data_IF_142178617020
#
_entry.id   IF_142178617020
#
_cell.length_a   1.000
_cell.length_b   1.000
_cell.length_c   1.000
_cell.angle_alpha   90.00
_cell.angle_beta   90.00
_cell.angle_gamma   90.00
#
_symmetry.space_group_name_H-M   'P 1'
#
loop_
_entity.id
_entity.type
_entity.pdbx_description
1 polymer ?
#
# COMPACT_ATOMS: atom_id res chain seq x y z
N UNK A 1 37.03 -30.39 6.81
CA UNK A 1 37.31 -29.32 7.22
C UNK A 1 36.69 -28.59 5.91
N UNK A 2 35.75 -28.54 4.78
CA UNK A 2 35.30 -28.27 3.95
C UNK A 2 33.54 -27.85 4.17
N UNK A 3 32.69 -28.62 4.84
CA UNK A 3 31.76 -28.66 5.57
C UNK A 3 31.26 -27.02 5.92
N UNK A 4 32.28 -27.10 7.54
CA UNK A 4 31.90 -25.77 7.93
C UNK A 4 31.78 -24.06 7.59
N UNK A 5 32.72 -24.28 6.40
CA UNK A 5 32.66 -23.25 5.64
C UNK A 5 31.29 -22.42 4.85
N UNK A 6 30.94 -23.88 4.60
CA UNK A 6 29.18 -23.42 3.52
C UNK A 6 28.16 -23.11 4.78
N UNK A 7 28.09 -23.64 6.16
CA UNK A 7 26.60 -23.13 7.21
C UNK A 7 27.57 -21.97 7.35
N UNK A 8 29.06 -21.48 7.48
CA UNK A 8 29.45 -19.68 7.57
C UNK A 8 29.23 -18.78 6.34
N UNK A 9 28.80 -19.45 5.59
CA UNK A 9 28.66 -18.29 4.00
C UNK A 9 27.17 -17.93 3.86
N UNK A 10 26.50 -19.13 4.38
CA UNK A 10 24.82 -19.33 4.53
C UNK A 10 24.51 -17.98 5.63
N UNK A 11 24.98 -18.34 6.82
CA UNK A 11 24.72 -17.47 7.77
C UNK A 11 24.99 -15.98 7.27
N UNK A 12 25.80 -16.00 7.19
CA UNK A 12 26.92 -14.25 6.04
C UNK A 12 26.18 -13.86 5.76
N UNK A 13 25.79 -14.43 4.50
CA UNK A 13 24.80 -13.83 3.92
C UNK A 13 23.56 -13.71 3.76
N UNK A 14 22.78 -15.07 5.01
CA UNK A 14 21.44 -14.23 5.60
C UNK A 14 21.65 -13.27 6.71
N UNK A 15 22.36 -13.36 7.45
CA UNK A 15 22.91 -11.77 8.00
C UNK A 15 22.53 -10.19 7.31
N UNK A 16 23.53 -10.42 6.55
CA UNK A 16 23.44 -9.60 5.68
C UNK A 16 22.35 -8.77 4.90
N UNK A 17 21.20 -9.74 4.94
CA UNK A 17 19.77 -10.01 4.44
C UNK A 17 19.13 -9.25 5.34
N UNK A 18 19.16 -9.55 6.57
CA UNK A 18 18.45 -9.27 8.04
C UNK A 18 18.73 -8.06 8.39
N UNK A 19 19.98 -7.70 8.59
CA UNK A 19 20.32 -6.28 9.01
C UNK A 19 19.76 -5.38 8.95
N UNK A 20 19.57 -5.31 7.48
CA UNK A 20 18.71 -4.07 6.98
C UNK A 20 17.49 -3.75 7.53
N UNK A 21 16.95 -4.63 8.17
CA UNK A 21 15.45 -4.21 8.86
C UNK A 21 14.63 -5.09 9.52
N UNK A 22 15.79 -6.40 10.33
CA UNK A 22 15.48 -6.77 11.53
C UNK A 22 15.85 -5.68 12.78
N UNK A 23 14.76 -5.76 13.83
CA UNK A 23 15.31 -5.15 15.00
C UNK A 23 16.83 -5.74 15.98
N UNK A 24 16.47 -7.14 15.88
CA UNK A 24 17.35 -8.17 16.15
C UNK A 24 18.44 -9.10 15.24
N UNK A 25 18.96 -8.93 14.49
CA UNK A 25 19.23 -9.53 13.33
C UNK A 25 20.40 -10.82 13.74
N UNK A 26 20.75 -10.74 14.91
CA UNK A 26 21.26 -11.45 15.58
C UNK A 26 20.96 -12.73 16.15
N UNK A 27 19.49 -12.53 16.52
CA UNK A 27 18.69 -13.59 17.22
C UNK A 27 18.59 -14.30 15.88
N UNK A 28 17.72 -13.99 14.97
CA UNK A 28 17.44 -14.88 13.68
C UNK A 28 18.09 -15.47 13.37
N UNK A 29 20.08 -14.76 13.25
CA UNK A 29 21.14 -15.96 12.50
C UNK A 29 21.33 -16.61 13.57
N UNK A 30 21.23 -16.63 14.56
CA UNK A 30 21.40 -17.71 15.63
C UNK A 30 20.34 -18.60 15.68
N UNK A 31 19.15 -18.00 15.52
CA UNK A 31 18.11 -19.18 15.61
C UNK A 31 18.22 -20.26 14.23
N UNK A 32 18.70 -19.37 13.31
CA UNK A 32 18.83 -20.53 12.11
C UNK A 32 20.62 -21.04 12.01
N UNK A 33 21.27 -20.70 12.94
CA UNK A 33 22.43 -21.68 13.08
C UNK A 33 22.35 -22.80 14.07
N UNK A 34 21.30 -22.64 15.01
CA UNK A 34 20.63 -23.67 15.81
C UNK A 34 20.18 -24.64 14.90
N UNK A 35 19.41 -24.46 14.14
CA UNK A 35 18.91 -25.35 13.21
C UNK A 35 19.52 -25.88 12.76
N UNK A 36 20.23 -25.25 11.70
CA UNK A 36 20.45 -25.87 10.50
C UNK A 36 21.87 -27.17 11.38
N UNK A 37 22.40 -26.67 12.59
CA UNK A 37 23.07 -27.47 13.74
C UNK A 37 22.74 -28.67 13.96
N UNK A 38 21.53 -29.01 14.29
CA UNK A 38 20.68 -29.68 14.78
C UNK A 38 19.86 -30.53 13.78
N UNK A 39 20.07 -30.35 12.35
CA UNK A 39 19.49 -30.94 11.18
C UNK A 39 21.04 -31.51 10.88
N UNK A 40 22.12 -31.03 10.63
CA UNK A 40 23.27 -31.96 10.47
C UNK A 40 23.28 -32.94 11.50
N UNK A 41 23.10 -32.58 12.24
CA UNK A 41 23.48 -33.81 13.66
C UNK A 41 22.44 -34.83 13.38
N UNK A 42 21.41 -34.61 13.12
CA UNK A 42 20.06 -35.65 13.19
C UNK A 42 20.80 -36.55 11.72
N UNK A 43 20.80 -35.86 10.84
CA UNK A 43 22.07 -36.72 9.41
C UNK A 43 22.62 -37.53 9.33
N UNK A 44 23.44 -36.99 10.14
CA UNK A 44 25.13 -37.75 10.93
C UNK A 44 24.74 -38.55 11.57
N UNK A 45 23.69 -38.47 12.39
CA UNK A 45 23.17 -39.89 13.80
C UNK A 45 22.72 -40.60 12.56
N UNK A 46 21.67 -40.20 11.40
CA UNK A 46 21.19 -41.69 10.60
C UNK A 46 22.08 -41.72 9.46
N UNK A 47 23.64 -41.54 9.42
CA UNK A 47 24.90 -42.33 9.26
C UNK A 47 24.85 -41.29 7.65
N UNK A 48 24.31 -40.44 7.07
CA UNK A 48 25.04 -39.50 6.54
C UNK A 48 26.35 -39.07 6.68
N UNK A 49 27.51 -39.09 5.36
CA UNK A 49 28.39 -38.66 5.66
C UNK A 49 28.49 -37.18 6.17
N UNK A 50 28.95 -36.53 6.81
CA UNK A 50 29.10 -35.38 7.49
C UNK A 50 28.82 -34.01 6.45
N UNK A 51 29.81 -33.97 5.14
CA UNK A 51 29.75 -33.49 4.19
C UNK A 51 28.46 -33.39 3.04
N UNK A 52 27.98 -34.42 3.33
CA UNK A 52 26.77 -35.01 2.45
C UNK A 52 25.61 -34.28 3.55
N UNK A 53 25.53 -34.38 4.79
CA UNK A 53 24.65 -34.09 5.77
C UNK A 53 24.35 -32.46 5.48
N UNK A 54 25.48 -31.36 5.70
CA UNK A 54 25.53 -30.35 5.13
C UNK A 54 25.02 -29.89 3.77
N UNK A 55 25.36 -30.79 3.11
CA UNK A 55 24.38 -30.29 1.22
C UNK A 55 22.52 -30.55 1.67
N UNK A 56 22.40 -31.42 1.93
CA UNK A 56 21.06 -31.88 2.19
C UNK A 56 20.20 -30.81 3.21
N UNK A 57 21.41 -30.45 4.33
CA UNK A 57 20.54 -29.67 5.50
C UNK A 57 20.61 -28.21 4.76
N UNK A 58 21.32 -27.59 4.23
CA UNK A 58 21.44 -26.39 3.39
C UNK A 58 20.69 -26.44 2.31
N UNK A 59 20.09 -27.38 1.41
CA UNK A 59 19.66 -27.42 0.39
C UNK A 59 17.81 -27.91 0.70
N UNK A 60 17.59 -28.15 1.98
CA UNK A 60 16.35 -28.66 2.59
C UNK A 60 16.13 -27.07 3.31
N UNK A 61 17.02 -26.45 3.82
CA UNK A 61 16.40 -25.24 4.98
C UNK A 61 15.87 -24.07 3.86
N UNK A 62 16.23 -24.43 2.59
CA UNK A 62 16.12 -23.09 1.10
C UNK A 62 17.03 -22.49 1.50
N UNK A 63 16.99 -20.91 0.18
CA UNK A 63 17.80 -20.03 0.02
C UNK A 63 17.75 -19.06 1.21
N UNK A 64 19.00 -18.16 1.68
CA UNK A 64 19.45 -17.52 2.46
C UNK A 64 18.15 -16.15 2.20
N UNK A 65 17.50 -16.11 0.97
CA UNK A 65 16.69 -15.22 0.96
C UNK A 65 15.45 -15.63 0.75
N UNK A 66 14.89 -16.59 0.70
CA UNK A 66 13.69 -17.49 1.15
C UNK A 66 12.95 -17.16 2.53
N UNK A 67 14.45 -17.64 3.32
CA UNK A 67 14.54 -17.38 5.12
C UNK A 67 14.63 -15.88 5.76
N UNK A 68 15.60 -15.14 4.70
CA UNK A 68 14.97 -13.50 5.31
C UNK A 68 13.90 -13.54 4.51
N UNK A 69 13.04 -13.70 3.99
CA UNK A 69 11.60 -13.19 3.45
C UNK A 69 10.26 -13.87 4.16
N UNK A 70 10.80 -14.99 4.47
CA UNK A 70 9.92 -15.71 5.91
C UNK A 70 9.43 -14.99 7.15
N UNK A 71 10.63 -14.60 7.58
CA UNK A 71 10.93 -14.19 8.91
C UNK A 71 10.53 -12.90 8.55
N UNK A 72 10.65 -11.93 7.70
CA UNK A 72 10.14 -10.40 7.58
C UNK A 72 8.78 -10.57 7.07
N UNK A 73 7.72 -11.46 6.90
CA UNK A 73 6.75 -11.92 6.86
C UNK A 73 6.44 -12.52 8.03
N UNK A 74 7.07 -12.97 9.15
CA UNK A 74 6.01 -12.94 10.30
C UNK A 74 6.82 -11.93 11.08
N UNK A 75 7.92 -10.94 10.93
CA UNK A 75 8.07 -9.98 11.64
C UNK A 75 7.21 -8.77 11.94
N UNK A 76 6.22 -8.78 11.18
CA UNK A 76 5.55 -8.03 10.54
C UNK A 76 4.28 -8.62 11.52
N UNK A 77 3.27 -8.06 12.00
CA UNK A 77 2.39 -7.96 12.68
C UNK A 77 1.38 -9.07 12.13
N UNK A 78 1.23 -10.20 12.20
CA UNK A 78 0.50 -10.68 10.89
C UNK A 78 -0.69 -10.51 10.82
N UNK A 79 -1.33 -9.73 9.22
CA UNK A 79 -2.86 -9.04 9.36
C UNK A 79 -3.59 -9.99 9.76
N UNK A 80 -4.72 -8.57 10.29
CA UNK A 80 -5.44 -9.47 11.05
C UNK A 80 -6.61 -8.92 9.99
N UNK A 81 -7.33 -9.55 9.08
CA UNK A 81 -8.36 -9.59 8.46
C UNK A 81 -9.79 -9.68 9.74
N UNK A 82 -9.87 -8.40 9.95
CA UNK A 82 -11.79 -8.31 11.04
C UNK A 82 -12.52 -7.82 9.71
N UNK A 83 -13.89 -8.27 10.53
CA UNK A 83 -15.20 -7.79 9.53
C UNK A 83 -15.14 -6.52 9.66
N UNK A 84 -14.82 -5.43 10.57
CA UNK A 84 -14.40 -4.33 9.68
C UNK A 84 -13.49 -4.39 8.59
N UNK A 85 -12.13 -4.44 8.42
CA UNK A 85 -11.45 -4.61 7.34
C UNK A 85 -12.61 -4.95 6.13
N UNK A 86 -12.87 -6.12 6.02
CA UNK A 86 -13.76 -6.66 5.23
C UNK A 86 -14.98 -5.22 4.41
N UNK A 87 -15.57 -4.56 5.75
CA UNK A 87 -16.58 -3.48 5.08
C UNK A 87 -15.57 -2.41 4.73
N UNK A 88 -14.73 -2.33 5.18
CA UNK A 88 -13.91 -1.07 4.68
C UNK A 88 -13.21 -1.55 3.21
N UNK A 89 -13.22 -2.82 2.66
CA UNK A 89 -12.90 -3.15 1.76
C UNK A 89 -14.20 -3.39 0.54
N UNK A 90 -15.54 -3.58 1.44
CA UNK A 90 -16.43 -3.23 0.21
C UNK A 90 -17.00 -1.91 -0.02
N UNK A 91 -16.52 -0.95 1.22
CA UNK A 91 -16.47 0.22 0.73
C UNK A 91 -15.15 1.00 -0.54
N UNK A 92 -14.39 0.42 -0.11
CA UNK A 92 -13.37 0.70 -1.51
C UNK A 92 -13.71 0.22 -2.95
N UNK A 93 -14.72 -0.53 -3.00
CA UNK A 93 -15.45 -1.20 -4.14
C UNK A 93 -16.45 -0.18 -4.73
N UNK A 94 -17.37 0.36 -3.81
CA UNK A 94 -18.05 1.41 -4.21
C UNK A 94 -17.12 2.56 -4.20
N UNK A 95 -15.98 3.01 -3.88
CA UNK A 95 -15.29 4.34 -4.10
C UNK A 95 -14.44 4.11 -5.56
N UNK A 96 -14.23 3.07 -6.48
CA UNK A 96 -14.34 3.02 -7.42
C UNK A 96 -14.51 3.29 -8.39
N UNK A 97 -16.07 2.89 -8.24
CA UNK A 97 -16.92 3.42 -9.42
C UNK A 97 -17.40 4.52 -9.31
N UNK A 98 -17.22 5.70 -8.15
CA UNK A 98 -17.30 7.11 -7.83
C UNK A 98 -16.42 7.89 -8.55
N UNK A 99 -15.14 7.46 -8.64
CA UNK A 99 -13.74 7.82 -9.40
C UNK A 99 -14.22 7.70 -10.84
N UNK A 100 -14.95 6.99 -11.58
CA UNK A 100 -15.08 6.70 -12.69
C UNK A 100 -16.35 7.38 -12.85
N UNK A 101 -17.46 8.16 -12.21
CA UNK A 101 -18.52 9.11 -12.07
C UNK A 101 -18.18 10.25 -12.26
N UNK A 102 -16.90 10.57 -11.47
CA UNK A 102 -16.29 12.14 -11.49
C UNK A 102 -16.03 12.26 -13.25
N UNK A 103 -15.18 11.16 -13.96
CA UNK A 103 -14.66 11.83 -15.11
C UNK A 103 -15.71 11.62 -15.53
N UNK A 104 -16.77 10.58 -15.60
CA UNK A 104 -18.55 10.83 -16.90
C UNK A 104 -19.10 12.00 -16.78
N UNK A 105 -18.95 12.70 -15.57
CA UNK A 105 -19.50 13.68 -14.74
C UNK A 105 -18.93 15.08 -16.33
N UNK A 106 -17.84 15.16 -15.56
CA UNK A 106 -17.15 16.49 -15.87
C UNK A 106 -17.24 16.25 -17.78
N UNK A 107 -17.46 15.19 -18.18
CA UNK A 107 -17.61 15.32 -19.43
C UNK A 107 -18.99 15.35 -20.41
N UNK A 108 -19.72 15.87 -19.48
CA UNK A 108 -20.95 15.17 -20.27
C UNK A 108 -21.82 16.95 -19.39
N UNK A 109 -21.62 17.04 -18.21
CA UNK A 109 -22.41 18.17 -17.69
C UNK A 109 -22.50 19.60 -18.59
N UNK A 110 -23.61 20.28 -18.29
CA UNK A 110 -23.79 21.45 -20.00
C UNK A 110 -23.73 22.53 -18.32
N UNK A 111 -22.85 23.60 -18.95
CA UNK A 111 -22.54 24.93 -18.97
C UNK A 111 -23.81 25.07 -17.94
N UNK A 112 -23.49 25.67 -16.71
CA UNK A 112 -24.89 26.59 -16.02
C UNK A 112 -25.93 25.62 -15.49
N UNK A 113 -25.59 24.19 -15.09
CA UNK A 113 -26.80 23.52 -14.40
C UNK A 113 -25.92 23.30 -13.05
N UNK A 114 -26.75 23.77 -11.93
CA UNK A 114 -26.13 24.07 -10.66
C UNK A 114 -26.55 22.66 -9.68
N UNK A 115 -27.84 21.99 -10.31
CA UNK A 115 -27.90 20.80 -9.46
C UNK A 115 -27.18 19.99 -10.02
N UNK A 116 -26.55 19.86 -11.09
CA UNK A 116 -25.71 18.67 -11.76
C UNK A 116 -24.53 18.97 -11.47
N UNK A 117 -24.01 20.08 -11.02
CA UNK A 117 -22.43 20.55 -10.50
C UNK A 117 -22.70 20.22 -8.71
N UNK A 118 -23.93 20.22 -8.19
CA UNK A 118 -23.91 19.69 -6.72
C UNK A 118 -24.16 18.56 -6.89
N UNK A 119 -24.26 17.55 -7.54
CA UNK A 119 -24.61 16.03 -8.01
C UNK A 119 -22.85 15.65 -7.54
N UNK A 120 -22.31 16.24 -8.86
CA UNK A 120 -20.81 16.39 -8.85
C UNK A 120 -20.08 16.33 -7.49
N UNK A 121 -20.30 17.27 -7.09
CA UNK A 121 -19.59 17.45 -5.63
C UNK A 121 -19.69 16.43 -4.89
N UNK A 122 -21.19 15.98 -4.65
CA UNK A 122 -20.92 14.46 -3.46
C UNK A 122 -20.58 13.57 -4.55
N UNK A 123 -20.53 13.11 -5.47
CA UNK A 123 -20.01 11.72 -5.84
C UNK A 123 -18.52 12.24 -5.42
N UNK A 124 -17.39 12.93 -5.90
CA UNK A 124 -16.43 13.52 -5.40
C UNK A 124 -16.03 13.32 -3.69
N UNK A 125 -17.24 13.79 -2.96
CA UNK A 125 -16.94 13.58 -1.45
C UNK A 125 -17.14 12.16 -0.73
N UNK A 126 -17.74 11.62 -1.36
CA UNK A 126 -18.19 9.98 -1.48
C UNK A 126 -16.57 9.28 -1.94
N UNK A 127 -16.34 9.90 -3.12
CA UNK A 127 -14.96 8.98 -3.46
C UNK A 127 -14.39 9.48 -2.77
N UNK A 128 -13.68 10.48 -2.46
CA UNK A 128 -12.48 10.60 -0.88
C UNK A 128 -12.56 10.30 -0.03
N UNK A 129 -14.10 10.13 0.49
CA UNK A 129 -14.48 9.07 2.04
C UNK A 129 -14.20 8.10 1.69
N UNK A 130 -14.84 7.06 0.77
CA UNK A 130 -14.40 5.87 0.82
C UNK A 130 -12.89 5.55 0.60
N UNK A 131 -12.37 6.27 -0.26
CA UNK A 131 -10.95 6.31 -0.51
C UNK A 131 -9.97 6.06 1.31
N UNK A 132 -9.93 7.08 1.94
CA UNK A 132 -9.93 7.53 3.08
C UNK A 132 -9.86 5.94 4.16
N UNK A 133 -11.41 5.74 3.90
CA UNK A 133 -11.37 4.23 4.93
C UNK A 133 -10.72 3.18 4.26
N UNK A 134 -11.17 2.85 2.73
CA UNK A 134 -9.84 1.88 2.46
C UNK A 134 -8.63 2.37 3.26
N UNK A 135 -7.86 3.33 2.91
CA UNK A 135 -6.71 3.27 3.52
C UNK A 135 -6.76 3.26 4.96
N UNK A 136 -7.40 3.69 6.13
CA UNK A 136 -7.85 3.27 6.99
C UNK A 136 -7.67 1.52 7.36
N UNK A 137 -8.62 1.45 6.48
CA UNK A 137 -8.68 -0.34 6.99
C UNK A 137 -7.75 -1.01 6.70
N UNK A 138 -6.84 -0.53 5.82
CA UNK A 138 -5.49 -1.08 5.37
C UNK A 138 -4.41 -0.73 6.83
N UNK A 139 -4.22 0.04 6.85
CA UNK A 139 -3.77 0.61 7.98
C UNK A 139 -3.79 -0.29 9.06
N UNK A 140 -5.31 -0.41 9.57
CA UNK A 140 -5.76 -0.86 10.73
C UNK A 140 -5.50 -2.50 10.65
N UNK A 141 -5.52 -2.94 9.67
CA UNK A 141 -5.81 -4.44 9.21
C UNK A 141 -3.91 -5.10 9.66
N UNK A 142 -3.26 -4.21 9.25
CA UNK A 142 -1.64 -4.16 9.26
C UNK A 142 -0.73 -4.01 10.28
N UNK A 143 -1.62 -3.36 11.80
CA UNK A 143 -1.59 -2.48 12.80
C UNK A 143 -0.49 -1.42 12.64
N UNK A 144 -0.32 -0.96 11.63
CA UNK A 144 0.02 0.49 11.29
C UNK A 144 1.01 0.48 10.05
N UNK A 145 1.22 0.98 8.94
CA UNK A 145 2.25 0.62 7.80
C UNK A 145 3.42 2.16 8.03
N UNK A 146 4.01 2.24 9.29
CA UNK A 146 4.93 3.04 9.91
C UNK A 146 4.75 4.41 9.56
N UNK A 147 5.91 5.36 9.29
CA UNK A 147 5.70 6.82 9.90
C UNK A 147 5.04 7.69 8.42
N UNK A 148 5.49 7.32 7.54
CA UNK A 148 5.31 7.44 6.44
C UNK A 148 3.43 6.99 5.72
N UNK A 149 3.10 6.07 6.38
CA UNK A 149 1.39 6.26 6.38
C UNK A 149 0.62 6.57 7.29
N UNK A 150 1.25 7.68 8.42
CA UNK A 150 0.57 8.59 9.43
C UNK A 150 1.01 9.98 8.59
N UNK A 151 2.45 10.36 8.00
CA UNK A 151 2.33 11.31 7.31
C UNK A 151 1.54 11.57 6.66
N UNK A 152 0.91 10.75 5.62
CA UNK A 152 -0.17 11.08 4.88
C UNK A 152 -1.70 11.67 5.19
N UNK A 153 -1.66 11.78 6.30
CA UNK A 153 -2.71 11.68 6.79
C UNK A 153 -3.02 13.71 6.83
N UNK A 154 -1.28 14.33 6.81
CA UNK A 154 -1.29 15.57 6.86
C UNK A 154 -1.98 15.99 5.77
N UNK A 155 -1.20 15.90 4.22
CA UNK A 155 -1.74 16.47 3.07
C UNK A 155 -3.46 15.79 2.39
N UNK A 156 -3.60 15.25 3.10
CA UNK A 156 -5.30 14.35 3.22
C UNK A 156 -6.29 15.05 4.12
N UNK A 157 -5.83 15.76 5.29
CA UNK A 157 -6.38 16.40 6.11
C UNK A 157 -6.14 17.99 5.28
N UNK A 158 -5.06 18.59 5.14
CA UNK A 158 -5.24 19.73 4.42
C UNK A 158 -5.96 19.85 3.02
N UNK A 159 -5.81 18.71 2.20
CA UNK A 159 -7.09 18.47 1.04
C UNK A 159 -8.01 18.73 1.67
N UNK A 160 -8.78 18.63 2.52
CA UNK A 160 -10.07 18.29 2.96
C UNK A 160 -11.32 20.15 2.64
N UNK A 161 -10.38 21.11 3.37
CA UNK A 161 -11.10 22.79 3.12
C UNK A 161 -11.51 22.51 1.45
N UNK A 162 -10.55 22.29 0.79
CA UNK A 162 -10.71 22.71 -0.63
C UNK A 162 -11.87 21.61 -1.29
N UNK A 163 -11.32 20.48 -1.03
CA UNK A 163 -13.07 19.27 -1.13
C UNK A 163 -14.36 19.71 -0.46
N UNK A 164 -14.34 20.56 0.73
CA UNK A 164 -15.82 20.56 0.83
C UNK A 164 -15.99 21.76 0.49
N UNK A 165 -14.96 23.29 0.42
CA UNK A 165 -15.45 24.20 0.36
C UNK A 165 -15.03 25.17 -1.06
N UNK A 166 -14.01 24.46 -1.32
CA UNK A 166 -13.73 25.64 -2.29
C UNK A 166 -12.93 25.32 -3.85
N UNK A 167 -13.81 24.92 -4.39
CA UNK A 167 -14.54 23.55 -5.74
C UNK A 167 -13.67 23.97 -6.94
N UNK A 168 -12.97 24.97 -7.00
CA UNK A 168 -12.39 24.94 -8.33
C UNK A 168 -10.74 24.76 -7.91
N UNK A 169 -10.13 24.77 -6.80
CA UNK A 169 -8.67 24.88 -6.59
C UNK A 169 -7.76 23.46 -7.05
N UNK A 170 -7.20 23.51 -8.07
CA UNK A 170 -6.18 22.06 -8.22
C UNK A 170 -5.19 21.73 -6.67
N UNK A 171 -5.46 22.46 -5.78
CA UNK A 171 -4.28 22.27 -4.78
C UNK A 171 -4.86 20.71 -3.94
N UNK A 172 -6.10 20.16 -4.28
CA UNK A 172 -6.66 18.90 -3.73
C UNK A 172 -6.09 17.93 -4.19
N UNK A 173 -5.90 18.32 -5.51
CA UNK A 173 -5.46 17.42 -6.46
C UNK A 173 -4.05 16.42 -6.17
N UNK A 174 -2.89 17.53 -5.67
CA UNK A 174 -1.99 17.90 -5.67
C UNK A 174 -1.58 16.97 -4.01
N UNK A 175 -2.54 17.51 -3.03
CA UNK A 175 -2.46 17.21 -1.80
C UNK A 175 -2.89 16.04 -1.73
N UNK A 176 -4.45 15.35 -2.46
CA UNK A 176 -4.84 14.06 -2.55
C UNK A 176 -3.84 12.87 -3.21
N UNK A 177 -3.32 13.23 -3.78
CA UNK A 177 -1.85 12.91 -4.82
C UNK A 177 -0.43 12.60 -4.33
N UNK A 178 -0.25 13.50 -3.15
CA UNK A 178 1.04 13.37 -2.04
C UNK A 178 0.49 12.48 -1.35
N UNK A 179 -0.46 12.54 -0.31
CA UNK A 179 -1.72 11.77 0.65
C UNK A 179 -1.32 10.29 0.09
N UNK A 180 -1.74 10.30 -1.38
CA UNK A 180 -1.28 8.41 -1.91
C UNK A 180 -0.11 7.81 -2.05
N UNK A 181 0.42 9.03 -2.68
CA UNK A 181 2.30 8.12 -2.42
C UNK A 181 2.83 7.88 -1.18
N UNK A 182 2.55 8.65 -0.39
CA UNK A 182 2.94 8.59 1.09
C UNK A 182 2.76 7.64 1.44
N UNK A 183 1.61 7.17 1.42
CA UNK A 183 0.56 5.97 1.65
C UNK A 183 1.18 4.69 0.94
N UNK A 184 1.04 4.51 -0.34
CA UNK A 184 1.31 3.55 -1.22
C UNK A 184 2.62 3.31 -1.07
N UNK A 185 3.90 4.09 -0.78
CA UNK A 185 5.21 3.37 -0.80
C UNK A 185 5.02 2.56 0.46
N UNK A 186 5.29 2.59 1.69
CA UNK A 186 5.24 1.54 2.45
C UNK A 186 4.10 0.36 1.96
N UNK A 187 3.26 0.24 1.56
CA UNK A 187 2.15 -0.64 0.65
C UNK A 187 3.07 -1.33 0.27
N UNK A 188 4.01 -0.78 -1.10
CA UNK A 188 4.45 -1.60 -1.86
C UNK A 188 5.16 -2.16 -1.33
N UNK A 189 6.06 -1.62 -0.65
CA UNK A 189 7.33 -1.87 -0.56
C UNK A 189 7.41 -3.04 0.78
N UNK A 190 6.12 -2.93 1.45
CA UNK A 190 5.75 -4.31 2.38
C UNK A 190 4.54 -5.09 1.54
N UNK A 191 4.99 -5.19 0.42
CA UNK A 191 3.48 -6.08 -0.53
C UNK A 191 2.60 -6.60 0.54
N UNK A 192 1.79 -5.57 1.20
CA UNK A 192 0.37 -5.78 1.62
C UNK A 192 -0.79 -5.60 1.21
N UNK A 193 -0.60 -5.30 0.44
CA UNK A 193 -1.90 -5.92 -0.53
C UNK A 193 -1.18 -5.79 -2.31
N UNK A 194 -2.20 -6.61 -3.00
CA UNK A 194 -2.18 -7.01 -4.47
C UNK A 194 -1.04 -5.63 -5.01
N UNK A 195 0.42 -6.32 -5.54
CA UNK A 195 0.91 -5.62 -6.13
C UNK A 195 0.39 -4.18 -7.40
N UNK A 196 -0.18 -4.92 -8.50
CA UNK A 196 -0.83 -4.10 -9.42
C UNK A 196 -2.37 -2.87 -8.85
N UNK A 197 -2.80 -3.82 -7.73
CA UNK A 197 -3.73 -2.61 -7.06
C UNK A 197 -3.33 -1.59 -6.07
N UNK A 198 -1.68 -1.87 -5.90
CA UNK A 198 -1.11 -0.96 -4.80
C UNK A 198 -0.78 -0.13 -5.70
N UNK A 199 0.38 -0.38 -6.94
CA UNK A 199 0.81 1.13 -7.78
C UNK A 199 -0.10 1.61 -8.46
N UNK A 200 -1.43 0.88 -8.80
CA UNK A 200 -2.86 1.78 -9.20
C UNK A 200 -3.01 2.86 -8.25
N UNK A 201 -3.52 2.14 -7.14
CA UNK A 201 -3.78 3.53 -5.91
C UNK A 201 -2.79 4.77 -5.93
N UNK A 202 -1.64 4.05 -5.64
CA UNK A 202 -0.63 5.03 -5.69
C UNK A 202 -0.26 6.11 -6.76
N UNK A 203 -0.12 5.45 -7.45
CA UNK A 203 -0.07 5.88 -8.99
C UNK A 203 -0.92 7.28 -9.11
N UNK A 204 -2.14 6.53 -9.37
CA UNK A 204 -3.02 7.31 -10.00
C UNK A 204 -3.46 8.60 -9.60
N UNK A 205 -3.32 8.78 -8.09
CA UNK A 205 -3.97 10.62 -8.07
C UNK A 205 -2.37 11.36 -7.97
N UNK A 206 -1.21 10.20 -7.88
CA UNK A 206 -0.09 11.07 -7.84
C UNK A 206 -0.06 11.77 -9.51
N UNK A 207 -0.22 11.23 -10.36
CA UNK A 207 -0.05 11.43 -11.81
C UNK A 207 -1.17 12.42 -12.16
N UNK A 208 -2.73 12.19 -11.72
CA UNK A 208 -3.27 13.50 -11.62
C UNK A 208 -2.60 14.70 -11.03
N UNK A 209 -2.74 14.42 -9.75
CA UNK A 209 -1.75 15.85 -9.01
C UNK A 209 -0.40 16.55 -9.58
N UNK A 210 0.69 15.65 -10.43
CA UNK A 210 1.79 16.47 -10.87
C UNK A 210 0.88 16.82 -12.01
N UNK A 211 0.43 16.14 -13.06
CA UNK A 211 0.03 17.04 -14.22
C UNK A 211 -1.05 18.25 -13.88
N UNK A 212 -1.79 18.12 -12.90
CA UNK A 212 -2.54 19.53 -11.93
C UNK A 212 -1.31 20.57 -11.83
N UNK A 213 -0.29 20.35 -11.04
CA UNK A 213 1.03 21.19 -10.55
C UNK A 213 1.66 21.82 -11.54
N UNK A 214 1.96 20.73 -12.60
CA UNK A 214 2.88 20.83 -13.66
C UNK A 214 1.63 22.01 -14.88
N UNK A 215 0.94 21.63 -15.47
CA UNK A 215 -0.77 23.07 -15.82
C UNK A 215 -0.82 24.24 -15.05
N UNK A 216 -0.71 24.42 -13.97
CA UNK A 216 -1.05 25.47 -13.19
C UNK A 216 0.29 26.48 -13.27
N UNK A 217 1.94 26.15 -13.13
CA UNK A 217 3.04 26.39 -13.79
C UNK A 217 3.02 27.02 -15.05
N UNK A 218 2.62 26.47 -15.48
CA UNK A 218 2.95 26.84 -16.48
C UNK A 218 1.33 27.38 -17.61
N UNK A 219 0.52 27.44 -16.90
CA UNK A 219 -1.00 28.09 -17.52
C UNK A 219 -1.12 29.22 -16.15
N UNK A 220 -0.46 29.55 -15.53
CA UNK A 220 -0.67 30.78 -14.41
C UNK A 220 0.03 32.06 -15.20
N UNK A 221 0.62 31.96 -16.33
CA UNK A 221 1.49 33.08 -17.45
C UNK A 221 -0.02 33.53 -18.69
N UNK A 222 -1.25 33.46 -18.01
CA UNK A 222 -2.02 33.65 -19.45
C UNK A 222 -3.11 34.81 -18.91
N UNK A 223 -2.70 34.70 -17.43
CA UNK A 223 -4.20 36.13 -16.51
C UNK A 223 -5.12 35.32 -16.91
N UNK A 224 -5.57 34.34 -17.47
CA UNK A 224 -7.07 33.53 -17.28
C UNK A 224 -7.48 32.57 -16.61
N UNK A 225 -8.52 32.40 -15.55
CA UNK A 225 -8.17 31.95 -14.61
C UNK A 225 -8.79 30.45 -14.82
N UNK A 226 -8.02 29.33 -14.37
CA UNK A 226 -8.44 28.13 -15.09
C UNK A 226 -8.41 27.79 -16.45
N UNK A 227 -7.61 28.31 -17.49
CA UNK A 227 -7.45 27.95 -19.21
C UNK A 227 -6.22 26.75 -18.76
N UNK A 228 -6.08 26.15 -17.82
CA UNK A 228 -5.73 24.96 -17.74
C UNK A 228 -6.43 23.34 -17.90
N UNK A 229 -7.87 24.29 -17.61
CA UNK A 229 -9.29 23.18 -17.51
C UNK A 229 -9.98 23.41 -19.42
N UNK A 230 -9.33 24.02 -19.92
CA UNK A 230 -9.33 24.26 -21.57
C UNK A 230 -8.51 23.00 -22.28
N UNK A 231 -7.36 22.63 -21.22
CA UNK A 231 -6.07 21.57 -22.24
C UNK A 231 -6.49 20.26 -21.90
N UNK A 232 -7.13 19.82 -23.40
CA UNK A 232 -7.16 18.37 -23.63
C UNK A 232 -6.24 17.51 -22.62
N UNK A 233 -4.90 17.91 -22.84
CA UNK A 233 -3.76 16.57 -22.40
C UNK A 233 -4.13 16.64 -20.41
N UNK A 234 -4.14 17.08 -20.16
CA UNK A 234 -4.18 17.69 -18.39
C UNK A 234 -5.79 16.62 -18.11
N UNK A 235 -6.75 17.01 -18.75
CA UNK A 235 -8.41 16.62 -18.46
C UNK A 235 -7.68 14.99 -18.93
N UNK A 236 -7.08 14.78 -20.11
CA UNK A 236 -7.03 13.25 -20.51
C UNK A 236 -6.05 12.04 -18.89
N UNK A 237 -5.10 13.21 -18.48
CA UNK A 237 -4.20 13.11 -17.64
C UNK A 237 -5.23 12.49 -16.24
N UNK A 238 -5.53 13.42 -15.94
CA UNK A 238 -6.83 13.70 -14.76
C UNK A 238 -7.69 12.39 -14.72
N UNK A 239 -8.29 12.16 -16.03
CA UNK A 239 -9.01 11.13 -16.06
C UNK A 239 -8.55 10.15 -16.07
N UNK A 240 -7.31 9.51 -16.40
CA UNK A 240 -6.24 8.14 -16.74
C UNK A 240 -6.20 8.00 -15.25
N UNK A 241 -5.46 9.26 -14.88
CA UNK A 241 -5.04 8.77 -12.85
C UNK A 241 -6.21 8.50 -11.79
N UNK A 242 -7.46 9.59 -12.30
CA UNK A 242 -8.99 8.59 -11.19
C UNK A 242 -9.45 7.30 -12.10
N UNK A 243 -9.47 7.18 -12.94
CA UNK A 243 -9.61 5.76 -13.81
C UNK A 243 -8.52 4.42 -12.79
N UNK A 244 -7.15 4.82 -12.93
CA UNK A 244 -6.23 4.09 -12.71
C UNK A 244 -6.57 4.17 -10.93
N UNK A 245 -6.58 5.01 -10.69
CA UNK A 245 -6.77 4.98 -8.84
C UNK A 245 -8.32 4.52 -8.74
N UNK A 246 -9.34 4.60 -9.26
CA UNK A 246 -10.47 3.65 -9.15
C UNK A 246 -10.03 2.08 -9.01
N UNK A 247 -9.65 2.07 -10.23
CA UNK A 247 -9.07 0.30 -10.09
C UNK A 247 -8.08 -0.07 -9.36
N UNK A 248 -7.56 0.50 -8.73
CA UNK A 248 -6.66 0.35 -7.71
C UNK A 248 -7.53 0.13 -6.27
N UNK A 249 -8.39 0.65 -6.00
CA UNK A 249 -9.37 0.59 -4.85
C UNK A 249 -10.07 -0.54 -4.63
N UNK A 250 -11.21 -0.63 -6.27
CA UNK A 250 -11.49 -2.10 -6.69
C UNK A 250 -10.91 -3.17 -6.60
N UNK A 251 -9.60 -3.51 -7.33
CA UNK A 251 -8.48 -4.29 -6.50
C UNK A 251 -8.35 -4.79 -5.08
N UNK A 252 -7.84 -3.53 -4.40
CA UNK A 252 -7.49 -3.70 -3.14
C UNK A 252 -8.91 -4.27 -1.91
N UNK A 253 -9.71 -3.44 -2.81
CA UNK A 253 -11.25 -3.82 -2.08
C UNK A 253 -11.54 -5.12 -2.06
N UNK A 254 -11.49 -6.33 -3.48
CA UNK A 254 -12.21 -7.14 -3.73
C UNK A 254 -10.69 -8.00 -2.94
N UNK A 255 -9.66 -7.89 -2.76
CA UNK A 255 -8.99 -8.79 -2.04
C UNK A 255 -8.99 -8.49 -0.27
N UNK A 256 -9.38 -7.36 -0.10
CA UNK A 256 -9.59 -7.44 1.46
C UNK A 256 -10.90 -7.99 1.84
N UNK A 257 -11.73 -7.97 0.78
CA UNK A 257 -13.62 -9.32 0.77
C UNK A 257 -13.17 -10.27 0.55
N UNK A 258 -12.39 -10.88 0.01
CA UNK A 258 -11.82 -12.31 -0.24
C UNK A 258 -12.01 -13.10 0.98
N UNK A 259 -11.46 -12.51 2.10
CA UNK A 259 -10.38 -13.04 3.03
C UNK A 259 -11.62 -13.70 4.83
N UNK A 260 -11.32 -14.62 4.91
CA UNK A 260 -12.09 -14.69 6.10
C UNK A 260 -11.45 -14.27 7.33
N UNK A 261 -12.56 -13.86 7.95
CA UNK A 261 -12.48 -12.77 8.90
C UNK A 261 -12.22 -13.70 10.11
N UNK A 262 -11.02 -13.23 11.31
CA UNK A 262 -10.34 -13.78 12.22
C UNK A 262 -11.70 -13.32 13.45
N UNK A 263 -12.46 -13.83 14.13
CA UNK A 263 -12.74 -13.62 15.16
C UNK A 263 -11.97 -12.86 16.49
N UNK A 264 -11.72 -11.74 15.99
CA UNK A 264 -10.86 -11.15 17.15
C UNK A 264 -11.40 -11.06 18.50
N UNK A 265 -11.36 -11.87 19.94
CA UNK A 265 -11.97 -11.45 21.49
C UNK A 265 -11.65 -9.52 21.48
N UNK A 266 -13.80 -9.59 21.86
CA UNK A 266 -13.42 -8.40 22.34
C UNK A 266 -12.33 -8.13 23.07
N UNK A 267 -11.68 -6.67 22.78
CA UNK A 267 -10.34 -6.37 23.99
C UNK A 267 -11.68 -5.66 25.21
N UNK A 268 -11.30 -6.40 26.52
CA UNK A 268 -12.34 -5.63 27.22
C UNK A 268 -11.88 -3.87 27.37
N UNK A 269 -13.08 -3.46 27.61
CA UNK A 269 -12.84 -1.72 27.29
C UNK A 269 -12.26 -1.25 28.01
N UNK A 270 -11.42 -0.29 27.87
CA UNK A 270 -10.08 0.55 28.35
C UNK A 270 -10.90 0.64 29.59
N UNK A 271 -10.68 0.49 30.90
CA UNK A 271 -10.90 1.10 32.27
C UNK A 271 -10.69 2.59 31.93
N UNK A 272 -11.96 3.19 32.22
CA UNK A 272 -12.00 4.65 32.21
C UNK A 272 -11.65 5.21 33.74
#
# INVERSE_FOLDING_TARGET
MAGDGAIDEYLTELHRRVVAWHRRPDEVVAEAADHLSERVEELTAAGHEPDEAIALTIAGFGSPSEVADAHLRVARRPAIPTTGTRTTGALAIVGGPAWFGLVLLVAVLPDGNTIAWMGMAQVFHLAVAMSIVAMFGLWQRHGGLGRLSVLSCIPAALAAPFVFFVWPIPAWATLLGLASVLFGIPVIARRVAPLASSIALTAGLAVSGATVLVAEIFVTNTDEDFAFLESNPIIAAMVAGFTIYGLGLIGVGRWMRSEEPVEVPALPAPTL
#
